data_IF_621227282455
#
_entry.id   IF_621227282455
#
_cell.length_a   1.000
_cell.length_b   1.000
_cell.length_c   1.000
_cell.angle_alpha   90.00
_cell.angle_beta   90.00
_cell.angle_gamma   90.00
#
_symmetry.space_group_name_H-M   'P 1'
#
loop_
_entity.id
_entity.type
_entity.pdbx_description
1 polymer ?
#
# COMPACT_ATOMS: atom_id res chain seq x y z
N UNK A 1 -9.13 -18.52 -8.09
CA UNK A 1 -9.87 -17.12 -7.62
C UNK A 1 -9.25 -15.95 -7.77
N UNK A 2 -9.91 -14.92 -7.99
CA UNK A 2 -8.93 -14.19 -8.12
C UNK A 2 -8.88 -13.32 -6.76
N UNK A 3 -8.33 -12.30 -6.56
CA UNK A 3 -8.09 -11.76 -5.23
C UNK A 3 -9.36 -10.51 -5.21
N UNK A 4 -10.08 -10.33 -3.55
CA UNK A 4 -11.27 -9.34 -4.00
C UNK A 4 -10.89 -8.11 -4.09
N UNK A 5 -11.06 -7.02 -4.60
CA UNK A 5 -10.88 -5.98 -4.00
C UNK A 5 -11.05 -5.45 -2.35
N UNK A 6 -10.41 -4.44 -2.29
CA UNK A 6 -10.08 -3.99 -0.60
C UNK A 6 -11.34 -3.18 -0.23
N UNK A 7 -12.61 -3.83 0.37
CA UNK A 7 -13.61 -2.61 0.72
C UNK A 7 -13.81 -1.42 1.48
N UNK A 8 -12.38 -1.23 2.07
CA UNK A 8 -12.28 -0.15 2.68
C UNK A 8 -11.37 1.27 1.21
N UNK A 9 -10.86 0.71 0.86
CA UNK A 9 -10.43 1.86 -0.62
C UNK A 9 -11.71 2.13 -1.46
N UNK A 10 -12.44 1.11 -1.82
CA UNK A 10 -13.48 1.03 -2.60
C UNK A 10 -14.77 2.42 -1.70
N UNK A 11 -14.77 2.17 -0.45
CA UNK A 11 -15.33 3.16 -0.10
C UNK A 11 -15.51 4.47 0.06
N UNK A 12 -13.47 4.75 0.28
CA UNK A 12 -12.78 6.19 0.01
C UNK A 12 -12.69 6.51 -1.16
N UNK A 13 -12.74 6.01 -1.99
CA UNK A 13 -12.47 5.94 -3.63
C UNK A 13 -13.43 7.24 -3.99
N UNK A 14 -14.75 7.38 -3.94
CA UNK A 14 -15.35 8.56 -4.51
C UNK A 14 -15.31 10.10 -3.64
N UNK A 15 -14.74 9.75 -2.38
CA UNK A 15 -14.10 10.91 -2.02
C UNK A 15 -12.48 11.40 -2.25
N UNK A 16 -12.10 10.61 -2.18
CA UNK A 16 -10.27 10.37 -2.94
C UNK A 16 -10.65 11.24 -4.49
N UNK A 17 -11.47 10.38 -5.29
CA UNK A 17 -11.86 11.66 -6.46
C UNK A 17 -12.79 12.76 -6.68
N UNK A 18 -13.25 13.58 -5.50
CA UNK A 18 -13.59 14.67 -5.34
C UNK A 18 -12.31 15.70 -4.81
N UNK A 19 -11.12 14.92 -3.69
CA UNK A 19 -10.13 15.27 -3.61
C UNK A 19 -9.11 15.72 -4.94
N UNK A 20 -8.94 15.09 -5.22
CA UNK A 20 -8.33 15.54 -6.97
C UNK A 20 -8.92 15.98 -7.73
N UNK A 21 -9.75 16.15 -7.79
CA UNK A 21 -11.17 17.33 -8.84
C UNK A 21 -10.72 18.77 -7.84
N UNK A 22 -10.80 18.96 -6.74
CA UNK A 22 -10.47 20.28 -6.67
C UNK A 22 -8.90 20.54 -6.51
N UNK A 23 -7.96 19.44 -5.75
CA UNK A 23 -6.62 20.12 -6.22
C UNK A 23 -6.34 20.06 -7.70
N UNK A 24 -6.82 19.39 -8.41
CA UNK A 24 -6.14 19.88 -10.16
C UNK A 24 -6.33 21.30 -10.77
N UNK A 25 -7.77 22.01 -10.01
CA UNK A 25 -7.97 23.30 -10.28
C UNK A 25 -6.66 24.30 -10.05
N UNK A 26 -5.67 23.55 -8.50
CA UNK A 26 -4.47 24.41 -8.17
C UNK A 26 -3.53 24.43 -8.22
N UNK A 27 -3.36 22.73 -8.60
CA UNK A 27 -2.25 22.67 -8.43
C UNK A 27 -1.67 22.42 -9.95
N UNK A 28 -0.31 22.07 -10.16
CA UNK A 28 -0.24 21.49 -11.82
C UNK A 28 -0.18 20.34 -12.21
N UNK A 29 0.33 19.75 -10.64
CA UNK A 29 -0.14 18.54 -10.55
C UNK A 29 -0.87 17.78 -9.36
N UNK A 30 -1.80 16.82 -8.72
CA UNK A 30 -2.19 16.29 -8.29
C UNK A 30 -2.12 14.09 -8.40
N UNK A 31 -2.00 13.68 -7.28
CA UNK A 31 -2.12 12.40 -7.10
C UNK A 31 -2.78 12.00 -5.81
N UNK A 32 -3.20 10.96 -5.53
CA UNK A 32 -3.90 10.44 -3.89
C UNK A 32 -3.02 8.58 -4.70
N UNK A 33 -2.43 8.48 -4.06
CA UNK A 33 -2.22 6.80 -3.40
C UNK A 33 -2.85 6.51 -2.41
N UNK A 34 -3.51 5.12 -2.68
CA UNK A 34 -3.90 4.55 -1.27
C UNK A 34 -3.41 3.19 -1.46
N UNK A 35 -3.43 2.76 0.37
CA UNK A 35 -2.71 1.19 -0.05
C UNK A 35 -3.72 1.01 1.45
N UNK A 36 -3.77 -0.40 1.23
CA UNK A 36 -4.53 -1.33 2.50
C UNK A 36 -4.06 -3.05 1.49
N UNK A 37 -3.34 -2.82 2.84
CA UNK A 37 -2.09 -3.95 2.74
C UNK A 37 -1.98 -4.90 4.13
N UNK A 38 -2.04 -6.09 4.55
CA UNK A 38 -1.80 -7.12 5.32
C UNK A 38 -1.10 -8.28 4.73
N UNK A 39 -0.51 -8.65 5.49
CA UNK A 39 0.37 -10.15 5.88
C UNK A 39 0.47 -11.04 7.00
N UNK A 40 0.90 -12.15 7.32
CA UNK A 40 0.81 -13.09 7.72
C UNK A 40 2.08 -14.32 7.31
N UNK A 41 2.78 -14.20 8.94
CA UNK A 41 3.85 -15.15 8.90
C UNK A 41 3.40 -16.67 9.49
N UNK A 42 4.03 -17.69 9.04
CA UNK A 42 4.42 -18.77 9.82
C UNK A 42 5.27 -19.28 9.70
N UNK A 43 5.77 -20.02 10.83
CA UNK A 43 6.63 -20.42 10.82
C UNK A 43 7.01 -22.08 12.26
N UNK A 44 7.82 -22.81 11.26
CA UNK A 44 7.90 -24.01 12.59
C UNK A 44 9.65 -24.35 12.42
N UNK A 45 10.33 -24.20 13.95
CA UNK A 45 11.70 -24.51 13.91
C UNK A 45 12.04 -25.41 14.77
N UNK A 46 13.43 -25.27 15.43
CA UNK A 46 13.57 -25.42 16.42
C UNK A 46 13.23 -24.93 18.01
N UNK A 47 12.66 -23.63 17.34
CA UNK A 47 12.30 -22.83 18.90
C UNK A 47 11.32 -23.03 19.07
N UNK A 48 10.26 -23.43 17.97
CA UNK A 48 8.62 -23.80 18.30
C UNK A 48 7.83 -23.35 16.65
N UNK A 49 6.43 -23.19 16.75
CA UNK A 49 5.55 -22.95 16.08
C UNK A 49 5.13 -21.44 16.22
N UNK A 50 4.70 -20.58 15.26
CA UNK A 50 4.26 -19.32 15.80
C UNK A 50 3.16 -19.09 14.04
N UNK A 51 2.33 -18.60 14.08
CA UNK A 51 1.55 -17.91 13.37
C UNK A 51 1.55 -16.10 13.95
N UNK A 52 1.79 -15.32 12.76
CA UNK A 52 1.63 -13.86 13.48
C UNK A 52 1.38 -13.00 12.01
N UNK A 53 0.38 -11.85 12.62
CA UNK A 53 0.72 -10.54 11.46
C UNK A 53 2.05 -10.44 11.18
N UNK A 54 2.50 -9.96 9.84
CA UNK A 54 3.25 -9.26 9.52
C UNK A 54 3.58 -8.00 9.77
N UNK A 55 3.32 -6.81 10.82
CA UNK A 55 3.46 -5.72 11.21
C UNK A 55 4.09 -4.28 10.46
N UNK A 56 5.64 -4.99 9.60
CA UNK A 56 6.54 -4.49 8.87
C UNK A 56 5.12 -3.83 7.44
N UNK A 57 4.68 -5.30 7.07
CA UNK A 57 3.83 -4.95 5.66
C UNK A 57 2.16 -5.19 5.82
N UNK A 58 1.96 -4.87 7.02
CA UNK A 58 0.42 -4.68 7.56
C UNK A 58 0.43 -3.02 7.55
N UNK A 59 -0.04 -2.32 6.68
CA UNK A 59 -0.16 -0.83 6.80
C UNK A 59 -1.59 -0.53 5.80
N UNK A 60 -2.21 0.59 6.27
CA UNK A 60 -3.33 1.14 5.70
C UNK A 60 -3.44 2.59 5.65
N UNK A 61 -3.93 3.38 4.74
CA UNK A 61 -4.03 4.94 4.61
C UNK A 61 -4.09 5.38 2.95
N UNK A 62 -3.68 6.83 2.77
CA UNK A 62 -3.34 7.27 1.52
C UNK A 62 -2.19 8.57 1.89
N UNK A 63 -1.77 8.63 0.24
CA UNK A 63 -0.51 9.82 0.48
C UNK A 63 -1.57 10.40 -0.30
N UNK A 64 -1.66 11.84 -0.19
CA UNK A 64 -1.72 12.59 -1.39
C UNK A 64 -0.45 13.66 -2.11
N UNK A 65 -0.46 13.73 -2.89
CA UNK A 65 0.88 14.63 -3.64
C UNK A 65 0.29 15.72 -4.33
N UNK A 66 1.00 16.48 -4.09
CA UNK A 66 0.35 18.02 -5.01
C UNK A 66 2.08 18.81 -5.29
N UNK A 67 1.94 19.18 -6.91
CA UNK A 67 3.05 20.18 -7.33
C UNK A 67 2.89 21.25 -7.72
N UNK A 68 3.26 22.42 -7.47
CA UNK A 68 3.36 23.68 -8.04
C UNK A 68 4.76 24.39 -8.44
N UNK A 69 5.36 25.91 -8.11
CA UNK A 69 6.06 26.56 -8.97
C UNK A 69 7.40 26.68 -7.52
N UNK A 70 6.35 26.45 -6.12
CA UNK A 70 6.69 26.47 -4.64
C UNK A 70 7.12 24.90 -4.48
N UNK A 71 7.46 24.14 -5.45
CA UNK A 71 7.91 22.70 -5.58
C UNK A 71 6.87 21.62 -4.76
N UNK A 72 7.02 20.88 -3.97
CA UNK A 72 6.04 19.44 -3.67
C UNK A 72 5.53 19.20 -2.27
N UNK A 73 4.30 19.08 -2.22
CA UNK A 73 4.13 18.40 -0.87
C UNK A 73 3.01 17.09 -1.21
N UNK A 74 3.81 16.55 0.35
CA UNK A 74 2.82 15.26 0.40
C UNK A 74 2.04 15.31 1.95
N UNK A 75 1.33 15.07 2.03
CA UNK A 75 -0.09 14.84 3.30
C UNK A 75 -0.28 13.22 3.33
N UNK A 76 -0.38 12.27 4.40
CA UNK A 76 -0.85 11.42 4.93
C UNK A 76 -1.80 11.44 5.58
N UNK A 77 -3.28 10.18 5.44
CA UNK A 77 -3.78 10.03 6.59
C UNK A 77 -4.80 8.89 5.96
N UNK A 78 -4.90 8.38 7.05
CA UNK A 78 -5.68 6.90 7.23
C UNK A 78 -7.47 6.67 6.53
N UNK A 79 -8.05 7.85 7.12
CA UNK A 79 -9.64 8.08 6.64
C UNK A 79 -9.74 9.63 6.16
N UNK A 80 -10.60 9.72 5.13
CA UNK A 80 -11.19 11.21 4.89
C UNK A 80 -12.77 11.12 4.62
N UNK A 81 -13.40 12.23 5.69
CA UNK A 81 -14.58 12.71 5.16
C UNK A 81 -15.04 14.18 4.34
N UNK A 82 -16.11 13.84 3.79
CA UNK A 82 -16.35 15.66 2.95
C UNK A 82 -15.96 16.53 4.00
N UNK A 83 -16.09 16.65 5.53
CA UNK A 83 -15.72 17.67 6.40
C UNK A 83 -14.56 18.31 6.30
N UNK A 84 -13.33 16.72 5.80
CA UNK A 84 -12.16 16.84 5.86
C UNK A 84 -11.42 16.92 4.50
N UNK A 85 -12.12 17.13 3.44
CA UNK A 85 -11.70 18.17 2.42
C UNK A 85 -10.34 19.63 2.49
N UNK A 86 -11.27 20.17 3.10
CA UNK A 86 -10.75 21.13 3.30
C UNK A 86 -10.05 21.29 4.21
N UNK A 87 -9.50 20.56 4.95
CA UNK A 87 -8.16 20.52 5.79
C UNK A 87 -7.46 20.47 5.39
N UNK A 88 -7.19 18.68 4.53
CA UNK A 88 -6.38 18.04 3.59
C UNK A 88 -5.69 19.55 2.57
N UNK A 89 -6.53 20.12 2.15
CA UNK A 89 -6.26 20.91 1.38
C UNK A 89 -4.94 22.45 1.97
N UNK A 90 -5.72 22.53 3.20
CA UNK A 90 -5.51 23.60 3.79
C UNK A 90 -3.90 22.95 4.59
N UNK A 91 -3.67 21.68 4.86
CA UNK A 91 -2.24 21.30 5.15
C UNK A 91 -1.60 21.08 4.25
N UNK A 92 -1.47 20.75 2.62
CA UNK A 92 -1.02 21.05 1.93
C UNK A 92 -0.24 22.26 1.14
N UNK A 93 -1.36 23.00 1.44
CA UNK A 93 -0.85 24.51 0.74
C UNK A 93 0.14 24.79 1.99
N UNK A 94 -0.21 24.89 3.16
CA UNK A 94 0.82 25.02 4.45
C UNK A 94 1.96 24.44 4.36
N UNK A 95 2.17 23.03 3.84
CA UNK A 95 3.69 22.90 3.37
C UNK A 95 4.34 23.53 2.43
N UNK A 96 3.61 24.16 1.23
CA UNK A 96 4.46 24.74 0.11
C UNK A 96 4.64 26.14 0.63
N UNK A 97 3.81 26.44 1.16
CA UNK A 97 3.66 28.13 2.14
C UNK A 97 5.68 28.21 2.87
N UNK A 98 5.53 26.86 3.70
CA UNK A 98 7.06 26.36 4.43
C UNK A 98 7.96 26.23 3.59
N UNK A 99 8.02 25.16 2.88
CA UNK A 99 8.69 25.13 1.44
C UNK A 99 9.62 26.52 1.40
N UNK A 100 8.72 26.87 0.18
CA UNK A 100 8.99 28.65 -0.12
C UNK A 100 9.30 29.46 0.62
N UNK A 101 9.24 29.64 2.10
CA UNK A 101 9.70 30.19 2.82
C UNK A 101 11.11 29.97 3.53
N UNK A 102 11.65 28.48 3.68
CA UNK A 102 13.05 28.17 3.48
C UNK A 102 13.80 27.94 2.44
N UNK A 103 13.25 28.62 1.44
CA UNK A 103 14.20 28.62 -0.02
C UNK A 103 15.03 29.92 0.79
N UNK A 104 16.58 29.92 -0.14
CA UNK A 104 17.31 30.93 0.02
C UNK A 104 16.88 31.65 -1.22
N UNK A 105 17.17 33.33 -0.53
CA UNK A 105 16.82 34.51 -1.44
C UNK A 105 17.43 34.06 -3.14
N UNK A 106 16.41 34.27 -3.96
CA UNK A 106 16.90 34.06 -5.74
C UNK A 106 17.12 32.75 -5.67
N UNK A 107 16.60 31.56 -4.86
CA UNK A 107 16.47 30.54 -5.09
C UNK A 107 15.89 29.49 -5.35
N UNK A 108 15.43 28.44 -6.43
CA UNK A 108 13.69 28.11 -7.20
C UNK A 108 14.28 26.83 -6.59
N UNK A 109 12.97 26.01 -6.51
CA UNK A 109 12.78 24.56 -6.57
C UNK A 109 13.50 23.87 -7.39
N UNK A 110 14.20 23.25 -7.58
CA UNK A 110 14.66 22.10 -8.78
C UNK A 110 13.69 21.62 -9.18
N UNK A 111 13.11 21.73 -10.70
CA UNK A 111 12.25 20.74 -11.31
C UNK A 111 12.27 19.64 -11.38
N UNK A 112 11.60 18.66 -10.98
CA UNK A 112 11.47 17.31 -11.36
C UNK A 112 10.52 17.28 -12.40
N UNK A 113 10.67 16.25 -13.73
CA UNK A 113 9.84 15.90 -14.31
C UNK A 113 8.59 15.36 -13.42
N UNK A 114 7.58 15.84 -13.94
CA UNK A 114 6.00 15.18 -13.63
C UNK A 114 5.93 13.82 -13.74
N UNK A 115 5.33 12.84 -13.26
CA UNK A 115 5.06 11.60 -13.38
C UNK A 115 3.36 11.57 -15.05
N UNK A 116 4.03 10.53 -15.69
CA UNK A 116 2.97 10.97 -16.78
C UNK A 116 1.55 10.69 -16.37
N UNK A 117 0.43 11.19 -16.95
CA UNK A 117 -0.83 11.60 -16.85
C UNK A 117 -1.31 11.62 -17.92
N UNK A 118 -1.02 10.69 -18.71
CA UNK A 118 -1.97 10.64 -19.98
C UNK A 118 -3.14 9.59 -19.50
N UNK A 119 -4.51 9.63 -20.09
CA UNK A 119 -5.41 8.76 -19.81
C UNK A 119 -5.46 7.39 -19.87
N UNK A 120 -5.21 6.69 -18.50
CA UNK A 120 -5.55 5.21 -18.10
C UNK A 120 -6.46 4.95 -16.46
N UNK A 121 -7.36 3.92 -16.98
CA UNK A 121 -8.15 3.31 -16.15
C UNK A 121 -7.72 1.57 -16.46
N UNK A 122 -7.08 1.55 -15.16
CA UNK A 122 -6.86 -0.11 -15.30
C UNK A 122 -7.24 -0.57 -13.91
N UNK A 123 -7.39 -1.98 -13.89
CA UNK A 123 -7.91 -2.88 -12.59
C UNK A 123 -7.12 -4.35 -12.86
N UNK A 124 -6.38 -4.75 -11.92
CA UNK A 124 -5.66 -6.24 -12.24
C UNK A 124 -6.03 -6.42 -10.47
N UNK A 125 -5.99 -8.24 -10.60
CA UNK A 125 -5.84 -8.92 -9.60
C UNK A 125 -5.28 -10.00 -10.25
N UNK A 126 -4.46 -10.42 -9.45
CA UNK A 126 -3.61 -11.85 -9.11
C UNK A 126 -4.98 -12.77 -9.17
N UNK A 127 -4.56 -14.26 -9.54
CA UNK A 127 -4.94 -15.34 -9.54
C UNK A 127 -4.19 -16.37 -8.65
N UNK A 128 -5.46 -17.59 -8.03
CA UNK A 128 -4.70 -17.86 -7.15
C UNK A 128 -5.70 -19.26 -7.24
N UNK A 129 -4.92 -20.36 -7.22
CA UNK A 129 -5.71 -21.81 -7.20
C UNK A 129 -6.25 -21.65 -5.48
N UNK A 130 -5.60 -21.20 -4.46
CA UNK A 130 -6.15 -21.13 -3.31
C UNK A 130 -5.33 -20.44 -2.48
N UNK A 131 -6.65 -19.50 -1.96
CA UNK A 131 -6.15 -18.25 -0.99
C UNK A 131 -5.50 -18.52 0.25
N UNK A 132 -4.42 -17.98 1.04
CA UNK A 132 -4.14 -18.69 2.50
C UNK A 132 -4.90 -18.97 3.23
N UNK A 133 -5.55 -17.67 3.58
CA UNK A 133 -6.89 -17.54 4.41
C UNK A 133 -7.88 -18.63 4.46
N UNK A 134 -7.97 -19.11 3.82
CA UNK A 134 -9.08 -20.48 3.30
C UNK A 134 -8.83 -21.53 3.67
N UNK A 135 -6.99 -22.14 4.28
CA UNK A 135 -6.93 -23.03 4.85
C UNK A 135 -6.81 -23.12 6.38
N UNK A 136 -7.00 -21.85 7.01
CA UNK A 136 -6.41 -21.00 8.11
C UNK A 136 -5.40 -21.52 8.75
N UNK A 137 -5.24 -21.06 9.95
CA UNK A 137 -3.79 -21.12 10.55
C UNK A 137 -3.22 -21.97 11.48
N UNK A 138 -4.14 -23.08 11.51
CA UNK A 138 -3.72 -24.71 11.92
C UNK A 138 -3.67 -25.45 11.09
N UNK A 139 -3.80 -25.32 10.13
CA UNK A 139 -3.56 -26.11 8.42
C UNK A 139 -2.63 -25.88 7.80
N UNK A 140 -2.05 -24.88 7.97
CA UNK A 140 -0.59 -23.56 7.09
C UNK A 140 0.30 -24.44 8.41
N UNK A 141 0.26 -24.41 9.26
CA UNK A 141 1.04 -25.52 10.43
C UNK A 141 1.09 -26.40 11.04
N UNK A 142 0.31 -27.12 10.49
CA UNK A 142 0.45 -28.50 10.26
C UNK A 142 1.13 -28.84 9.02
N UNK A 143 0.57 -28.45 8.24
CA UNK A 143 2.00 -28.91 6.39
C UNK A 143 3.07 -28.31 6.92
N UNK A 144 3.42 -27.18 7.55
CA UNK A 144 5.30 -26.80 7.59
C UNK A 144 5.44 -27.76 8.66
N UNK A 145 4.72 -27.98 9.93
CA UNK A 145 5.39 -28.95 10.59
C UNK A 145 6.07 -30.61 9.57
N UNK A 146 4.73 -30.98 8.95
CA UNK A 146 4.66 -31.44 8.12
C UNK A 146 6.53 -31.79 7.07
N UNK A 147 6.89 -30.67 6.83
CA UNK A 147 8.11 -30.31 5.78
C UNK A 147 8.65 -30.40 6.69
N UNK A 148 8.84 -29.63 8.37
CA UNK A 148 9.62 -29.85 8.83
C UNK A 148 10.55 -31.22 9.13
N UNK A 149 9.23 -31.80 9.90
CA UNK A 149 9.77 -33.74 9.69
C UNK A 149 10.77 -34.15 8.74
N UNK A 150 9.60 -33.94 8.02
CA UNK A 150 10.24 -34.59 6.45
C UNK A 150 11.58 -34.47 5.87
N UNK A 151 12.04 -32.96 6.44
CA UNK A 151 13.77 -32.46 6.43
C UNK A 151 14.52 -33.10 6.90
N UNK A 152 14.15 -33.14 8.63
CA UNK A 152 14.55 -33.61 9.29
C UNK A 152 15.12 -35.06 9.21
N UNK A 153 14.30 -35.76 8.48
CA UNK A 153 14.40 -37.19 8.25
C UNK A 153 15.34 -37.64 7.26
N UNK A 154 15.61 -36.42 6.25
CA UNK A 154 16.52 -36.76 5.09
C UNK A 154 17.87 -37.78 5.94
N UNK A 155 18.43 -37.00 6.88
CA UNK A 155 19.85 -37.58 6.92
C UNK A 155 19.88 -37.44 8.05
N UNK A 156 20.69 -38.34 8.86
CA UNK A 156 21.32 -38.27 10.09
C UNK A 156 21.87 -36.99 10.47
N UNK A 157 22.91 -36.87 9.86
CA UNK A 157 23.57 -35.19 9.40
C UNK A 157 22.95 -33.93 9.62
N UNK A 158 21.13 -34.03 8.99
CA UNK A 158 20.51 -33.06 9.37
C UNK A 158 20.12 -32.64 10.74
N UNK A 159 20.94 -31.51 11.31
CA UNK A 159 20.72 -31.22 12.62
C UNK A 159 19.59 -30.15 13.04
N UNK A 160 18.90 -29.57 12.08
CA UNK A 160 17.84 -28.47 11.99
C UNK A 160 17.35 -27.95 10.65
N UNK A 161 16.18 -28.16 10.58
CA UNK A 161 15.41 -27.50 9.58
C UNK A 161 13.88 -26.68 9.35
N UNK A 162 14.07 -25.80 9.77
CA UNK A 162 13.22 -24.67 9.24
C UNK A 162 12.18 -24.83 8.17
N UNK A 163 10.91 -24.64 8.52
CA UNK A 163 9.59 -24.34 7.26
C UNK A 163 9.19 -23.29 7.46
N UNK A 164 8.96 -22.02 6.66
CA UNK A 164 8.01 -20.72 6.67
C UNK A 164 7.40 -20.74 5.17
N UNK A 165 6.32 -19.80 6.00
CA UNK A 165 5.10 -19.59 4.71
C UNK A 165 4.92 -17.83 5.17
N UNK A 166 5.08 -16.63 4.51
CA UNK A 166 4.76 -15.53 4.32
C UNK A 166 3.97 -15.34 3.23
N UNK A 167 2.73 -14.72 3.25
CA UNK A 167 2.04 -14.18 2.14
C UNK A 167 1.88 -12.58 2.74
N UNK A 168 1.81 -11.63 1.74
CA UNK A 168 1.05 -10.62 1.53
C UNK A 168 0.03 -9.97 0.35
N UNK A 169 -1.00 -9.51 1.08
CA UNK A 169 -2.48 -9.22 0.08
C UNK A 169 -2.33 -7.67 -0.03
N UNK A 170 -1.86 -7.49 -0.83
CA UNK A 170 -1.36 -5.63 -1.37
C UNK A 170 -2.68 -5.14 -2.17
N UNK A 171 -3.55 -4.58 -1.38
CA UNK A 171 -4.69 -3.66 -2.27
C UNK A 171 -3.74 -2.18 -2.48
N UNK A 172 -4.00 -1.76 -3.66
CA UNK A 172 -3.70 -0.26 -4.25
C UNK A 172 -4.85 0.50 -5.39
N UNK A 173 -4.80 1.83 -4.48
CA UNK A 173 -5.46 2.32 -5.32
C UNK A 173 -4.79 3.93 -5.71
N UNK A 174 -4.81 4.05 -7.30
CA UNK A 174 -4.44 5.52 -7.49
C UNK A 174 -4.66 6.34 -8.57
N UNK A 175 -5.22 7.76 -7.88
CA UNK A 175 -5.95 8.28 -8.94
C UNK A 175 -4.90 9.59 -8.85
N UNK A 176 -5.35 10.15 -10.26
CA UNK A 176 -4.90 11.34 -10.48
C UNK A 176 -6.17 12.01 -11.54
N UNK A 177 -5.78 13.09 -11.92
CA UNK A 177 -6.66 13.85 -12.99
C UNK A 177 -7.15 13.04 -13.81
N UNK A 178 -6.25 12.38 -14.32
CA UNK A 178 -6.52 11.58 -15.55
C UNK A 178 -6.32 9.78 -15.35
N UNK A 179 -6.10 9.45 -14.74
CA UNK A 179 -5.71 7.75 -14.63
C UNK A 179 -6.74 7.63 -12.69
N UNK A 180 -6.91 6.77 -13.15
CA UNK A 180 -7.98 5.25 -12.38
C UNK A 180 -7.09 4.12 -12.37
N UNK A 181 -6.48 3.60 -11.19
CA UNK A 181 -5.56 2.45 -10.85
C UNK A 181 -5.51 1.78 -9.94
N UNK A 182 -6.04 0.05 -10.05
CA UNK A 182 -6.50 -0.39 -8.96
C UNK A 182 -5.87 -1.71 -9.35
N UNK A 183 -4.98 -2.02 -8.03
CA UNK A 183 -4.34 -3.48 -8.25
C UNK A 183 -4.85 -4.36 -6.55
N UNK A 184 -5.17 -5.49 -6.74
CA UNK A 184 -5.54 -6.39 -5.78
C UNK A 184 -4.21 -8.02 -6.19
N UNK A 185 -3.06 -7.62 -4.96
CA UNK A 185 -2.28 -8.71 -5.57
C UNK A 185 -2.46 -9.69 -4.08
N UNK A 186 -1.43 -10.96 -4.13
CA UNK A 186 -1.35 -11.76 -3.32
C UNK A 186 -0.30 -12.41 -3.78
N UNK A 187 1.15 -12.07 -2.71
CA UNK A 187 2.48 -12.54 -3.03
C UNK A 187 2.81 -13.62 -1.81
#
# INVERSE_FOLDING_TARGET
MKIKESSYLRRQKPLLRALVERLEKKYRYCSVLGADCHAKRYSVNASGVSAATDDLFTQRGFVVRVVDERGYAEYSFNQLSEAELSAVEAKLEATLDALAAALPAGSSYMERPLPPDEPLTFQGATECAVHPESLGDAEILERLTAVRKAGLAVDEKVIDCGAFVNYQEIHKLFLSPNRDLEQDLLW
#
